data_IF_027912144610
#
_entry.id   IF_027912144610
#
_cell.length_a   1.000
_cell.length_b   1.000
_cell.length_c   1.000
_cell.angle_alpha   90.00
_cell.angle_beta   90.00
_cell.angle_gamma   90.00
#
_symmetry.space_group_name_H-M   'P 1'
#
loop_
_entity.id
_entity.type
_entity.pdbx_description
1 polymer ?
#
# COMPACT_ATOMS: atom_id res chain seq x y z
N UNK A 1 -64.68 21.98 -36.42
CA UNK A 1 -64.36 23.57 -35.91
C UNK A 1 -63.47 23.48 -35.53
N UNK A 2 -62.34 23.94 -35.74
CA UNK A 2 -61.14 25.02 -36.06
C UNK A 2 -60.45 25.37 -34.88
N UNK A 3 -58.93 24.77 -35.08
CA UNK A 3 -57.74 25.50 -35.02
C UNK A 3 -57.93 27.31 -34.25
N UNK A 4 -56.99 27.78 -33.13
CA UNK A 4 -56.59 29.02 -33.26
C UNK A 4 -54.88 28.65 -32.42
N UNK A 5 -54.12 29.08 -33.76
CA UNK A 5 -52.39 29.36 -33.23
C UNK A 5 -52.22 30.62 -32.14
N UNK A 6 -51.46 30.89 -31.60
CA UNK A 6 -50.58 31.97 -31.48
C UNK A 6 -49.08 31.31 -30.51
N UNK A 7 -48.46 31.37 -32.06
CA UNK A 7 -47.35 31.70 -31.85
C UNK A 7 -46.34 33.02 -31.14
N UNK A 8 -45.78 32.98 -30.09
CA UNK A 8 -44.63 34.01 -30.11
C UNK A 8 -43.09 32.99 -29.59
N UNK A 9 -41.97 33.99 -30.67
CA UNK A 9 -41.05 33.32 -31.11
C UNK A 9 -40.24 34.06 -30.09
N UNK A 10 -39.24 33.17 -29.70
CA UNK A 10 -37.56 33.94 -29.07
C UNK A 10 -36.33 33.26 -29.29
N UNK A 11 -35.50 33.48 -30.05
CA UNK A 11 -34.38 32.73 -30.00
C UNK A 11 -33.40 32.80 -28.81
N UNK A 12 -32.81 31.71 -28.61
CA UNK A 12 -31.49 30.79 -29.30
C UNK A 12 -30.32 31.25 -28.24
N UNK A 13 -29.63 30.47 -27.75
CA UNK A 13 -28.40 30.16 -27.69
C UNK A 13 -27.40 28.45 -27.69
N UNK A 14 -27.57 27.82 -28.47
CA UNK A 14 -26.41 26.96 -28.27
C UNK A 14 -25.24 27.16 -28.10
N UNK A 15 -24.89 26.70 -27.32
CA UNK A 15 -22.97 27.51 -27.30
C UNK A 15 -22.48 26.17 -26.49
N UNK A 16 -22.35 24.94 -27.55
CA UNK A 16 -21.61 24.00 -26.90
C UNK A 16 -20.39 23.55 -27.81
N UNK A 17 -19.64 24.33 -28.63
CA UNK A 17 -18.47 24.09 -29.79
C UNK A 17 -17.65 23.55 -29.16
N UNK A 18 -17.45 22.28 -28.89
CA UNK A 18 -16.33 22.26 -28.64
C UNK A 18 -14.76 21.46 -29.99
N UNK A 19 -13.96 22.26 -29.90
CA UNK A 19 -13.00 22.14 -30.52
C UNK A 19 -12.46 20.75 -31.26
N UNK A 20 -12.01 20.05 -32.08
CA UNK A 20 -11.59 19.14 -32.79
C UNK A 20 -9.90 19.11 -32.08
N UNK A 21 -9.96 18.16 -31.19
CA UNK A 21 -8.26 18.00 -30.97
C UNK A 21 -7.89 17.07 -32.11
N UNK A 22 -6.42 17.49 -32.83
CA UNK A 22 -5.98 16.99 -33.52
C UNK A 22 -4.95 15.63 -32.73
N UNK A 23 -4.99 15.06 -32.82
CA UNK A 23 -3.81 13.68 -32.33
C UNK A 23 -3.04 13.74 -33.18
N UNK A 24 -1.62 14.37 -32.25
CA UNK A 24 -0.57 14.05 -32.76
C UNK A 24 0.14 13.09 -32.62
N UNK A 25 0.26 11.94 -33.34
CA UNK A 25 1.11 11.20 -32.99
C UNK A 25 2.72 11.47 -32.69
N UNK A 26 3.23 11.08 -31.40
CA UNK A 26 4.50 11.41 -31.04
C UNK A 26 5.10 10.28 -30.78
N UNK A 27 4.97 9.11 -31.46
CA UNK A 27 6.46 8.16 -30.95
C UNK A 27 7.59 8.95 -32.38
N UNK A 28 8.94 8.26 -31.55
CA UNK A 28 10.12 8.09 -31.90
C UNK A 28 11.06 9.46 -32.17
N UNK A 29 11.82 9.52 -31.45
CA UNK A 29 13.55 9.49 -31.54
C UNK A 29 13.90 9.29 -30.51
N UNK A 30 15.15 8.25 -30.26
CA UNK A 30 16.28 8.21 -30.09
C UNK A 30 16.60 8.70 -28.84
N UNK A 31 17.27 7.94 -27.57
CA UNK A 31 18.61 8.52 -26.43
C UNK A 31 19.00 7.07 -25.81
N UNK A 32 19.55 6.74 -26.87
CA UNK A 32 20.39 5.44 -26.34
C UNK A 32 21.31 6.00 -25.03
N UNK A 33 21.09 5.09 -23.79
CA UNK A 33 21.98 5.33 -22.99
C UNK A 33 22.54 4.01 -22.20
N UNK A 34 23.80 3.38 -22.48
CA UNK A 34 24.47 2.10 -21.78
C UNK A 34 24.20 2.59 -20.35
N UNK A 35 23.57 1.06 -19.09
CA UNK A 35 25.16 0.41 -18.71
C UNK A 35 24.25 -0.90 -18.55
N UNK A 36 25.35 -1.70 -18.35
CA UNK A 36 25.09 -2.93 -17.72
C UNK A 36 25.07 -3.21 -16.53
N UNK A 37 24.92 -5.09 -15.99
CA UNK A 37 23.79 -5.32 -14.99
C UNK A 37 23.53 -6.79 -14.92
N UNK A 38 23.67 -7.94 -16.03
CA UNK A 38 23.12 -8.74 -15.91
C UNK A 38 23.72 -9.95 -15.08
N UNK A 39 23.03 -9.98 -13.93
CA UNK A 39 22.82 -11.57 -13.20
C UNK A 39 21.81 -12.70 -13.27
N UNK A 40 21.38 -13.37 -14.25
CA UNK A 40 20.52 -14.50 -13.84
C UNK A 40 20.71 -15.67 -14.67
N UNK A 41 21.48 -16.77 -14.34
CA UNK A 41 21.62 -18.09 -14.29
C UNK A 41 20.69 -19.01 -15.18
N UNK A 42 20.31 -18.96 -16.18
CA UNK A 42 19.31 -19.79 -16.55
C UNK A 42 19.33 -20.77 -17.96
N UNK A 43 19.57 -22.25 -17.47
CA UNK A 43 19.83 -23.28 -18.98
C UNK A 43 18.62 -23.70 -18.93
N UNK A 44 18.67 -23.93 -20.29
CA UNK A 44 17.82 -24.99 -21.12
C UNK A 44 18.30 -24.54 -22.82
N UNK A 45 19.09 -25.79 -23.72
CA UNK A 45 18.48 -26.66 -24.33
C UNK A 45 17.34 -26.25 -25.52
N UNK A 46 18.22 -26.37 -26.84
CA UNK A 46 17.35 -26.92 -27.99
C UNK A 46 16.67 -25.93 -28.57
N UNK A 47 16.93 -25.86 -30.03
CA UNK A 47 15.94 -25.89 -31.19
C UNK A 47 16.58 -25.30 -32.78
N UNK A 48 17.11 -26.41 -33.83
CA UNK A 48 17.66 -26.10 -34.57
C UNK A 48 16.78 -25.92 -35.92
N UNK A 49 16.78 -25.01 -36.56
CA UNK A 49 16.67 -24.93 -38.43
C UNK A 49 17.50 -24.33 -39.51
N UNK A 50 17.89 -24.66 -40.21
CA UNK A 50 18.92 -24.17 -41.41
C UNK A 50 18.23 -23.01 -42.33
N UNK A 51 18.51 -22.57 -43.40
CA UNK A 51 18.39 -22.75 -44.38
C UNK A 51 20.27 -20.91 -44.78
N UNK A 52 21.15 -21.28 -45.15
CA UNK A 52 21.46 -21.60 -46.00
C UNK A 52 21.74 -20.43 -47.75
N UNK A 53 22.45 -19.70 -48.18
CA UNK A 53 22.99 -19.09 -49.01
C UNK A 53 24.26 -17.95 -49.51
N UNK A 54 25.14 -18.03 -49.53
CA UNK A 54 26.13 -18.56 -50.74
C UNK A 54 27.53 -17.51 -50.51
N UNK A 55 28.59 -17.54 -50.49
CA UNK A 55 29.81 -17.60 -51.85
C UNK A 55 31.13 -18.07 -51.34
N UNK A 56 30.85 -18.55 -52.75
CA UNK A 56 32.14 -19.60 -53.34
C UNK A 56 33.64 -19.58 -53.80
N UNK A 57 34.40 -21.19 -53.14
CA UNK A 57 35.62 -21.13 -53.04
C UNK A 57 36.45 -20.85 -54.39
N UNK A 58 37.67 -20.25 -54.19
CA UNK A 58 38.55 -20.73 -55.83
C UNK A 58 39.98 -20.62 -54.85
N UNK A 59 40.71 -21.87 -55.69
CA UNK A 59 41.92 -22.28 -55.83
C UNK A 59 42.92 -22.74 -54.86
N UNK A 60 43.32 -23.91 -54.83
CA UNK A 60 44.56 -24.80 -54.56
C UNK A 60 45.85 -24.24 -55.77
N UNK A 61 47.57 -24.17 -54.87
CA UNK A 61 48.38 -24.41 -56.27
C UNK A 61 49.26 -24.86 -54.79
N UNK A 62 49.81 -26.19 -54.68
CA UNK A 62 51.24 -26.39 -54.86
C UNK A 62 52.57 -26.17 -54.84
N UNK A 63 53.55 -26.08 -54.18
CA UNK A 63 54.42 -27.58 -54.31
C UNK A 63 55.91 -27.11 -52.91
N UNK A 64 56.29 -28.26 -52.13
CA UNK A 64 57.76 -29.01 -52.81
C UNK A 64 58.10 -29.82 -51.17
N UNK A 65 57.95 -31.04 -51.43
CA UNK A 65 59.52 -31.80 -51.60
C UNK A 65 59.93 -32.32 -50.47
N UNK A 66 59.80 -34.18 -50.37
CA UNK A 66 60.33 -34.72 -49.68
C UNK A 66 61.79 -34.70 -49.52
N UNK A 67 62.31 -35.33 -48.31
CA UNK A 67 63.19 -36.74 -48.62
C UNK A 67 63.50 -37.66 -47.04
N UNK A 68 63.28 -38.19 -46.90
CA UNK A 68 63.33 -39.70 -46.19
C UNK A 68 64.98 -39.77 -45.54
N UNK A 69 65.37 -39.97 -44.54
CA UNK A 69 65.57 -41.73 -44.10
C UNK A 69 66.28 -41.53 -42.45
N UNK A 70 66.04 -42.84 -41.85
CA UNK A 70 66.45 -43.60 -40.95
C UNK A 70 66.36 -42.93 -39.49
N UNK A 71 66.19 -44.13 -38.71
CA UNK A 71 66.61 -44.40 -37.28
C UNK A 71 68.09 -45.17 -37.15
N UNK A 72 68.13 -44.95 -35.88
CA UNK A 72 68.27 -46.39 -34.57
C UNK A 72 68.54 -45.81 -33.65
N UNK A 73 68.20 -46.81 -32.25
CA UNK A 73 68.03 -46.62 -31.08
C UNK A 73 69.25 -46.34 -30.60
N UNK A 74 69.27 -46.16 -28.92
CA UNK A 74 70.21 -46.48 -28.03
C UNK A 74 70.88 -45.77 -26.49
N UNK A 75 70.46 -45.93 -26.11
CA UNK A 75 71.79 -46.03 -24.67
C UNK A 75 70.99 -44.53 -23.60
N UNK A 76 70.45 -45.28 -22.21
CA UNK A 76 70.88 -44.55 -20.93
C UNK A 76 72.06 -43.25 -20.22
N UNK A 77 71.90 -42.49 -19.35
CA UNK A 77 72.65 -42.31 -18.19
C UNK A 77 73.27 -41.45 -17.77
N UNK A 78 72.71 -40.94 -16.81
CA UNK A 78 73.13 -39.77 -15.53
C UNK A 78 73.23 -38.01 -15.45
N UNK A 79 72.46 -37.62 -14.94
CA UNK A 79 72.13 -36.46 -14.60
C UNK A 79 73.53 -35.62 -13.46
N UNK A 80 74.00 -34.95 -12.73
CA UNK A 80 73.61 -33.61 -12.96
C UNK A 80 74.52 -32.40 -12.99
N UNK A 81 74.36 -31.04 -13.13
CA UNK A 81 73.89 -30.33 -11.88
C UNK A 81 73.75 -28.87 -12.57
N UNK A 82 72.08 -28.62 -12.09
CA UNK A 82 71.75 -27.06 -12.14
C UNK A 82 70.98 -26.59 -10.73
N UNK A 83 71.55 -25.45 -10.66
CA UNK A 83 70.34 -24.12 -10.37
C UNK A 83 70.34 -24.48 -8.15
N UNK A 84 70.93 -23.61 -7.79
CA UNK A 84 70.17 -22.89 -6.53
C UNK A 84 69.64 -21.49 -6.70
N UNK A 85 68.89 -20.59 -6.74
CA UNK A 85 68.49 -19.38 -6.73
C UNK A 85 66.56 -19.17 -6.25
N UNK A 86 66.25 -20.54 -6.22
CA UNK A 86 64.32 -20.05 -6.18
C UNK A 86 64.33 -20.76 -4.88
N UNK A 87 65.02 -21.00 -3.80
CA UNK A 87 63.98 -20.56 -2.09
C UNK A 87 64.09 -18.92 -1.64
N UNK A 88 64.61 -18.26 -2.10
CA UNK A 88 65.12 -16.90 -1.28
C UNK A 88 63.08 -16.29 -1.69
N UNK A 89 62.38 -16.55 -2.83
CA UNK A 89 61.39 -15.52 -2.91
C UNK A 89 59.68 -16.57 -2.93
N UNK A 90 60.10 -17.75 -2.45
CA UNK A 90 58.91 -17.97 -1.72
C UNK A 90 58.82 -17.61 -0.08
N UNK A 91 60.09 -17.67 0.10
CA UNK A 91 59.87 -16.87 1.69
C UNK A 91 59.62 -16.02 1.58
N UNK A 92 60.10 -15.30 1.10
CA UNK A 92 59.79 -13.12 0.71
C UNK A 92 58.21 -13.02 0.62
N UNK A 93 57.72 -14.33 -0.43
CA UNK A 93 56.47 -14.04 -0.40
C UNK A 93 55.91 -14.10 0.59
N UNK A 94 55.86 -15.52 1.21
CA UNK A 94 54.87 -16.28 2.81
C UNK A 94 54.75 -14.52 3.90
N UNK A 95 56.04 -14.39 3.95
CA UNK A 95 56.58 -13.56 4.50
C UNK A 95 55.84 -12.21 4.63
N UNK A 96 55.55 -11.03 3.59
CA UNK A 96 54.68 -10.29 2.77
C UNK A 96 52.90 -10.92 3.33
N UNK A 97 52.83 -11.92 2.75
CA UNK A 97 51.54 -12.28 3.14
C UNK A 97 51.21 -12.78 4.47
N UNK A 98 52.03 -13.00 5.15
CA UNK A 98 51.85 -12.95 6.85
C UNK A 98 52.07 -11.32 7.17
N UNK A 99 52.12 -10.83 6.41
CA UNK A 99 52.08 -9.32 7.45
C UNK A 99 50.86 -8.60 6.57
N UNK A 100 50.57 -8.79 5.69
CA UNK A 100 49.04 -9.15 4.76
C UNK A 100 47.76 -9.60 5.92
N UNK A 101 48.16 -10.84 6.10
CA UNK A 101 46.78 -11.25 6.94
C UNK A 101 46.55 -10.89 8.35
N UNK A 102 48.08 -10.55 9.16
CA UNK A 102 48.31 -9.49 10.45
C UNK A 102 47.81 -8.08 10.28
N UNK A 103 48.05 -7.16 8.76
CA UNK A 103 46.92 -6.15 8.84
C UNK A 103 45.69 -6.43 8.96
N UNK A 104 45.72 -7.22 8.31
CA UNK A 104 43.71 -7.67 7.37
C UNK A 104 43.23 -8.00 8.96
N UNK A 105 43.64 -8.79 9.84
CA UNK A 105 43.21 -9.08 11.36
C UNK A 105 43.15 -8.04 12.25
N UNK A 106 44.25 -7.36 12.00
CA UNK A 106 43.98 -6.07 13.10
C UNK A 106 42.98 -5.10 12.56
N UNK A 107 42.95 -4.72 11.03
CA UNK A 107 41.97 -4.15 10.51
C UNK A 107 40.38 -4.40 11.24
N UNK A 108 40.20 -6.22 10.73
CA UNK A 108 38.68 -6.83 11.08
C UNK A 108 38.80 -6.85 12.91
N UNK A 109 39.71 -6.86 13.65
CA UNK A 109 39.42 -6.70 14.93
C UNK A 109 39.13 -5.44 15.57
N UNK A 110 39.69 -4.18 14.73
CA UNK A 110 39.71 -3.01 15.51
C UNK A 110 38.95 -2.18 14.11
N UNK A 111 38.00 -2.46 13.80
CA UNK A 111 37.08 -1.88 12.85
C UNK A 111 36.03 -1.39 13.60
N UNK A 112 35.49 -0.46 13.55
CA UNK A 112 34.74 0.36 14.14
C UNK A 112 34.52 0.30 15.81
N UNK A 113 33.64 1.32 16.28
CA UNK A 113 33.54 1.32 17.88
C UNK A 113 33.27 0.10 18.06
N UNK A 114 33.64 -0.21 19.07
CA UNK A 114 32.46 -1.66 19.94
C UNK A 114 31.52 -0.18 20.97
N UNK A 115 30.47 -0.14 20.87
CA UNK A 115 29.44 0.65 21.65
C UNK A 115 28.80 -0.44 22.56
N UNK A 116 28.89 -0.43 23.87
CA UNK A 116 28.34 -0.99 24.91
C UNK A 116 26.90 -1.24 23.65
N UNK A 117 25.75 -2.03 24.58
CA UNK A 117 24.21 -1.68 24.69
C UNK A 117 23.75 -0.43 25.75
N UNK A 118 24.46 -0.71 26.93
CA UNK A 118 23.96 0.91 28.05
C UNK A 118 24.77 2.09 26.82
N UNK A 119 25.54 2.23 26.17
CA UNK A 119 26.12 3.42 25.79
C UNK A 119 25.12 3.50 24.79
N UNK A 120 24.42 2.66 23.93
CA UNK A 120 23.18 2.92 22.67
C UNK A 120 22.17 3.69 23.52
N UNK A 121 21.73 2.94 24.61
CA UNK A 121 20.68 3.29 25.36
C UNK A 121 20.98 4.68 26.68
N UNK A 122 21.75 4.84 26.44
CA UNK A 122 22.61 6.41 27.48
C UNK A 122 21.29 7.41 27.60
N UNK A 123 20.76 7.65 26.78
CA UNK A 123 20.33 8.56 26.38
C UNK A 123 18.25 8.32 25.84
N UNK A 124 18.47 6.86 26.42
CA UNK A 124 17.07 6.46 26.36
C UNK A 124 16.79 5.83 25.01
N UNK A 125 15.85 4.82 25.38
CA UNK A 125 15.44 3.66 23.87
C UNK A 125 14.88 4.92 22.83
N UNK A 126 15.50 5.94 21.68
CA UNK A 126 15.54 7.09 20.96
C UNK A 126 13.82 6.13 20.63
N UNK A 127 12.89 7.24 20.47
CA UNK A 127 11.39 6.84 19.96
C UNK A 127 12.20 6.84 18.60
N UNK A 128 12.35 5.90 17.65
CA UNK A 128 11.70 5.66 16.23
C UNK A 128 10.58 6.15 16.27
N UNK A 129 10.35 7.31 15.53
CA UNK A 129 9.25 7.84 15.15
C UNK A 129 8.99 6.52 13.88
N UNK A 130 9.18 5.74 13.86
CA UNK A 130 8.88 4.83 12.00
C UNK A 130 7.23 4.63 11.77
N UNK A 131 6.51 5.29 12.19
CA UNK A 131 5.06 5.67 11.53
C UNK A 131 5.05 6.15 10.60
N UNK A 132 3.77 5.80 9.91
CA UNK A 132 3.50 6.45 8.25
C UNK A 132 2.48 7.77 7.88
N UNK A 133 2.52 8.63 9.60
CA UNK A 133 1.57 9.38 9.68
C UNK A 133 1.66 10.59 8.44
N UNK A 134 0.65 10.66 7.70
CA UNK A 134 0.72 11.84 7.14
C UNK A 134 -0.61 12.90 7.25
N UNK A 135 -0.29 13.99 8.01
CA UNK A 135 -1.30 14.73 8.28
C UNK A 135 -1.35 16.22 7.29
N UNK A 136 -2.22 16.21 6.18
CA UNK A 136 -2.65 17.08 5.26
C UNK A 136 -3.35 18.15 5.30
N UNK A 137 -3.01 19.30 4.94
CA UNK A 137 -4.27 20.42 5.40
C UNK A 137 -5.65 20.17 3.92
N UNK A 138 -6.23 20.83 4.41
CA UNK A 138 -7.52 21.19 3.26
C UNK A 138 -6.99 22.25 2.36
N UNK A 139 -6.82 22.49 1.20
CA UNK A 139 -6.67 23.34 0.22
C UNK A 139 -7.36 23.97 -0.38
N UNK A 140 -7.96 24.99 -0.83
CA UNK A 140 -8.84 25.77 -1.80
C UNK A 140 -7.81 25.54 -3.45
N UNK A 141 -8.90 25.88 -4.31
CA UNK A 141 -8.08 26.14 -5.46
C UNK A 141 -6.97 26.77 -5.75
N UNK A 142 -6.37 27.54 -5.10
CA UNK A 142 -5.11 28.15 -5.38
C UNK A 142 -3.91 27.71 -4.44
N UNK A 143 -4.37 26.60 -3.81
CA UNK A 143 -3.41 25.68 -3.05
C UNK A 143 -2.87 26.39 -1.32
N UNK A 144 -4.20 26.90 -1.32
CA UNK A 144 -3.58 27.58 0.21
C UNK A 144 -4.48 26.82 1.33
N UNK A 145 -3.92 26.83 2.62
CA UNK A 145 -4.35 26.13 2.79
C UNK A 145 -5.82 26.61 4.10
N UNK A 146 -6.61 25.60 4.34
CA UNK A 146 -8.50 26.05 4.86
C UNK A 146 -7.99 25.66 5.77
N UNK A 147 -8.22 26.58 6.75
CA UNK A 147 -8.10 26.48 8.07
C UNK A 147 -9.73 26.86 9.12
N UNK A 148 -10.05 25.55 9.25
CA UNK A 148 -11.48 25.09 9.97
C UNK A 148 -11.54 23.90 11.20
N UNK A 149 -12.17 24.62 12.17
CA UNK A 149 -12.30 24.18 13.19
C UNK A 149 -13.44 23.16 13.24
N UNK A 150 -12.92 21.64 13.06
CA UNK A 150 -14.27 20.69 12.78
C UNK A 150 -14.95 20.69 13.79
N UNK A 151 -16.44 20.33 13.54
CA UNK A 151 -17.82 20.20 14.34
C UNK A 151 -18.96 19.46 14.03
N UNK A 152 -18.43 18.65 12.98
CA UNK A 152 -19.45 17.91 12.33
C UNK A 152 -18.20 16.37 11.78
N UNK A 153 -18.26 15.51 12.09
CA UNK A 153 -17.52 14.84 11.80
C UNK A 153 -18.38 13.08 11.13
N UNK A 154 -18.15 12.45 10.06
CA UNK A 154 -18.82 11.09 9.80
C UNK A 154 -17.66 10.42 9.68
N UNK A 155 -17.89 9.19 10.51
CA UNK A 155 -16.74 7.97 10.92
C UNK A 155 -17.73 6.59 9.68
N UNK A 156 -16.48 6.26 8.96
CA UNK A 156 -16.77 4.90 8.20
C UNK A 156 -16.06 4.22 8.65
N UNK A 157 -16.43 2.78 8.26
CA UNK A 157 -15.67 1.57 9.05
C UNK A 157 -16.30 0.35 9.58
N UNK A 158 -15.59 -0.51 10.17
CA UNK A 158 -16.49 -1.98 10.67
C UNK A 158 -16.21 -1.58 12.26
N UNK A 159 -15.75 -3.23 12.90
CA UNK A 159 -15.97 -3.40 14.11
C UNK A 159 -15.32 -2.28 14.91
N UNK A 160 -14.02 -1.37 14.60
CA UNK A 160 -13.76 -0.46 15.55
C UNK A 160 -14.09 1.00 15.77
N UNK A 161 -14.88 1.12 14.87
CA UNK A 161 -16.09 2.00 15.11
C UNK A 161 -18.09 1.27 15.68
N UNK A 162 -18.02 0.28 14.88
CA UNK A 162 -18.79 -0.39 15.50
C UNK A 162 -19.48 -1.14 16.34
N UNK A 163 -18.07 -1.87 17.10
CA UNK A 163 -18.15 -2.69 17.93
C UNK A 163 -18.60 -1.30 19.39
N UNK A 164 -19.63 -2.27 20.42
CA UNK A 164 -19.85 -1.53 21.55
C UNK A 164 -20.88 -0.25 21.23
N UNK A 165 -21.28 0.04 19.95
CA UNK A 165 -22.38 1.00 19.33
C UNK A 165 -22.97 2.12 20.44
N UNK A 166 -23.40 1.58 21.74
CA UNK A 166 -24.39 2.29 22.58
C UNK A 166 -23.28 2.83 23.83
N UNK A 167 -21.96 2.33 24.08
CA UNK A 167 -21.46 2.27 25.18
C UNK A 167 -20.92 3.80 24.71
N UNK A 168 -20.50 4.65 26.10
CA UNK A 168 -19.62 5.27 26.12
C UNK A 168 -18.46 5.22 25.85
N UNK A 169 -17.91 4.05 26.04
CA UNK A 169 -16.99 3.51 25.39
C UNK A 169 -16.21 2.88 24.22
N UNK A 170 -17.34 3.24 23.38
CA UNK A 170 -17.21 3.01 21.87
C UNK A 170 -16.00 4.42 21.48
N UNK A 171 -15.25 3.80 20.07
CA UNK A 171 -14.49 4.45 19.71
C UNK A 171 -15.10 6.02 18.84
N UNK A 172 -16.21 5.95 18.01
CA UNK A 172 -16.71 7.25 17.60
C UNK A 172 -17.04 7.92 19.21
N UNK A 173 -17.88 7.58 20.10
CA UNK A 173 -18.05 8.13 21.04
C UNK A 173 -17.13 9.18 21.88
N UNK A 174 -16.21 8.12 21.99
CA UNK A 174 -15.09 8.76 23.03
C UNK A 174 -14.22 9.69 21.60
N UNK A 175 -14.35 9.79 20.53
CA UNK A 175 -14.01 10.77 19.42
C UNK A 175 -14.23 11.91 19.70
N UNK A 176 -15.90 11.75 19.41
CA UNK A 176 -17.01 13.10 20.00
C UNK A 176 -16.70 13.85 21.06
N UNK A 177 -16.25 13.21 22.25
CA UNK A 177 -16.10 13.38 23.67
C UNK A 177 -14.42 14.17 23.37
N UNK A 178 -13.53 13.45 22.85
CA UNK A 178 -12.07 14.07 23.17
C UNK A 178 -12.09 15.20 22.22
N UNK A 179 -12.61 15.62 21.10
CA UNK A 179 -12.60 16.04 19.94
C UNK A 179 -13.89 17.86 20.42
N UNK A 180 -15.03 17.40 21.26
CA UNK A 180 -15.78 18.41 21.45
C UNK A 180 -16.64 18.43 20.18
N UNK A 181 -16.52 17.43 19.14
CA UNK A 181 -17.50 17.07 17.56
C UNK A 181 -19.15 16.63 17.94
N UNK A 182 -20.18 16.64 16.67
CA UNK A 182 -20.68 15.96 16.78
C UNK A 182 -19.95 14.96 15.42
N UNK A 183 -20.17 13.46 15.97
CA UNK A 183 -19.73 12.16 15.49
C UNK A 183 -21.17 11.66 14.93
N UNK A 184 -21.30 10.95 13.57
CA UNK A 184 -22.55 10.56 12.69
C UNK A 184 -22.08 9.02 12.56
N UNK A 185 -22.11 8.38 13.06
CA UNK A 185 -21.12 7.15 13.08
C UNK A 185 -21.82 6.20 11.78
N UNK A 186 -21.47 5.68 10.70
CA UNK A 186 -21.88 5.06 9.64
C UNK A 186 -21.00 3.69 9.70
N UNK A 187 -20.51 3.49 10.85
CA UNK A 187 -19.85 2.11 10.42
C UNK A 187 -20.52 1.05 10.49
N UNK A 188 -20.38 -0.38 9.81
CA UNK A 188 -21.14 -1.44 9.62
C UNK A 188 -20.20 -2.22 9.93
N UNK A 189 -20.64 -3.18 11.08
CA UNK A 189 -20.51 -4.52 11.76
C UNK A 189 -20.12 -5.53 11.13
N UNK A 190 -18.99 -6.32 10.34
CA UNK A 190 -19.09 -7.61 9.79
C UNK A 190 -18.84 -6.76 8.28
N UNK A 191 -18.64 -5.75 7.62
CA UNK A 191 -18.26 -5.32 6.69
C UNK A 191 -16.59 -5.28 6.71
N UNK A 192 -16.39 -5.21 5.27
CA UNK A 192 -14.93 -5.51 4.43
C UNK A 192 -14.65 -3.92 3.84
N UNK A 193 -13.49 -3.70 3.39
CA UNK A 193 -13.27 -3.26 2.88
C UNK A 193 -13.53 -3.25 0.89
N UNK A 194 -12.80 -3.97 0.94
CA UNK A 194 -12.52 -5.00 -0.82
C UNK A 194 -14.08 -5.78 -0.94
N UNK A 195 -15.09 -4.91 -1.93
CA UNK A 195 -16.31 -5.76 -2.41
C UNK A 195 -15.85 -7.49 -2.89
N UNK A 196 -16.86 -8.55 -3.03
CA UNK A 196 -16.46 -9.69 -3.93
C UNK A 196 -16.92 -9.76 -4.34
N UNK A 197 -17.62 -8.48 -5.04
CA UNK A 197 -18.38 -8.47 -6.42
C UNK A 197 -18.30 -6.90 -7.07
N UNK A 198 -17.78 -7.08 -8.24
CA UNK A 198 -17.56 -5.82 -8.95
C UNK A 198 -19.34 -4.77 -9.20
N UNK A 199 -19.80 -5.91 -9.24
CA UNK A 199 -21.27 -5.77 -9.53
C UNK A 199 -22.31 -6.43 -8.60
N UNK A 200 -23.12 -5.41 -7.71
CA UNK A 200 -23.80 -5.84 -6.49
C UNK A 200 -24.34 -7.00 -6.83
N UNK A 201 -24.07 -8.86 -6.35
CA UNK A 201 -25.36 -9.37 -6.45
C UNK A 201 -25.83 -9.57 -4.88
N UNK A 202 -27.18 -9.75 -4.50
CA UNK A 202 -27.75 -9.70 -3.04
C UNK A 202 -27.73 -11.44 -2.70
N UNK A 203 -27.50 -12.14 -3.72
CA UNK A 203 -27.43 -13.45 -3.52
C UNK A 203 -26.31 -14.37 -3.47
N UNK A 204 -24.76 -13.78 -3.96
CA UNK A 204 -24.16 -13.67 -3.74
C UNK A 204 -23.04 -13.01 -2.23
N UNK A 205 -22.79 -12.08 -2.61
CA UNK A 205 -22.53 -11.42 -1.98
C UNK A 205 -23.00 -10.24 -0.82
N UNK A 206 -24.50 -10.62 -0.18
CA UNK A 206 -25.24 -9.12 0.49
C UNK A 206 -24.46 -8.20 1.10
N UNK A 207 -23.54 -8.33 2.04
CA UNK A 207 -22.63 -7.74 2.96
C UNK A 207 -21.74 -6.15 2.08
N UNK A 208 -21.60 -6.97 0.68
CA UNK A 208 -20.94 -5.64 -0.34
C UNK A 208 -21.62 -4.67 -0.39
N UNK A 209 -23.30 -4.74 -0.25
CA UNK A 209 -23.79 -3.21 -0.42
C UNK A 209 -23.42 -2.10 0.74
N UNK A 210 -22.77 -2.89 1.96
CA UNK A 210 -22.03 -2.03 3.33
C UNK A 210 -21.34 -2.03 3.26
N UNK A 211 -20.08 -2.55 1.81
CA UNK A 211 -18.49 -1.88 1.78
C UNK A 211 -18.63 0.01 2.07
N UNK A 212 -17.52 0.12 2.09
CA UNK A 212 -17.48 1.68 1.92
C UNK A 212 -17.92 2.53 0.86
N UNK A 213 -17.74 1.91 -0.65
CA UNK A 213 -18.11 2.64 -1.57
C UNK A 213 -19.60 2.58 -2.25
N UNK A 214 -19.97 1.71 -1.71
CA UNK A 214 -22.00 1.55 -2.15
C UNK A 214 -22.69 2.63 -1.02
N UNK A 215 -21.79 2.58 0.60
CA UNK A 215 -22.47 3.60 1.47
C UNK A 215 -22.14 5.41 0.90
N UNK A 216 -20.36 5.40 0.52
CA UNK A 216 -20.30 6.84 0.19
C UNK A 216 -21.39 7.24 -0.91
N UNK A 217 -21.65 6.16 -2.06
CA UNK A 217 -22.73 6.41 -2.79
C UNK A 217 -23.62 6.84 -2.81
N UNK A 218 -24.33 5.78 -1.95
CA UNK A 218 -25.87 6.58 -0.96
C UNK A 218 -25.52 7.71 -0.39
N UNK A 219 -24.25 8.21 -0.11
CA UNK A 219 -23.96 9.53 0.73
C UNK A 219 -24.17 11.05 0.03
N UNK A 220 -23.31 10.55 -1.46
CA UNK A 220 -23.68 11.39 -2.57
C UNK A 220 -25.17 11.78 -3.00
N UNK A 221 -26.46 10.56 -2.63
CA UNK A 221 -27.22 10.88 -3.41
C UNK A 221 -27.42 9.73 -4.50
N UNK A 222 -26.90 8.77 -4.73
CA UNK A 222 -26.73 7.66 -5.62
C UNK A 222 -28.14 6.66 -5.29
N UNK A 223 -29.35 6.46 -5.96
CA UNK A 223 -30.55 6.03 -5.77
C UNK A 223 -30.52 4.27 -5.85
N UNK A 224 -29.70 4.12 -4.43
CA UNK A 224 -29.31 2.45 -4.31
C UNK A 224 -30.25 1.77 -3.12
N UNK A 225 -31.66 2.62 -2.70
CA UNK A 225 -32.43 1.95 -1.66
C UNK A 225 -32.58 0.50 -1.82
N UNK A 226 -32.50 -0.09 -3.31
CA UNK A 226 -33.11 -1.22 -3.72
C UNK A 226 -31.94 -2.09 -3.22
N UNK A 227 -30.48 -1.72 -3.33
CA UNK A 227 -29.52 -2.42 -2.65
C UNK A 227 -29.60 -3.12 -1.17
N UNK A 228 -29.72 -1.91 -0.39
CA UNK A 228 -29.83 -2.26 1.16
C UNK A 228 -31.05 -3.28 1.37
N UNK A 229 -32.06 -3.09 0.49
CA UNK A 229 -33.41 -3.93 0.87
C UNK A 229 -33.39 -5.31 0.43
N UNK A 230 -32.60 -5.29 -1.05
CA UNK A 230 -32.09 -6.87 -0.69
C UNK A 230 -31.05 -7.48 -0.80
N UNK A 231 -30.08 -6.78 0.55
CA UNK A 231 -29.13 -6.99 1.24
C UNK A 231 -29.69 -7.82 2.78
N UNK A 232 -30.61 -6.84 2.65
CA UNK A 232 -31.47 -7.05 4.54
C UNK A 232 -31.99 -8.31 4.09
N UNK A 233 -33.19 -8.31 2.78
CA UNK A 233 -33.67 -9.69 2.32
C UNK A 233 -32.60 -11.20 2.51
N UNK A 234 -31.50 -10.79 2.01
CA UNK A 234 -30.69 -12.01 1.86
C UNK A 234 -30.11 -12.11 2.90
N UNK A 235 -29.79 -11.60 3.87
CA UNK A 235 -28.91 -11.35 5.19
C UNK A 235 -29.98 -12.46 6.21
N UNK A 236 -31.55 -11.82 6.53
CA UNK A 236 -32.19 -11.94 7.35
C UNK A 236 -31.76 -11.90 8.81
N UNK A 237 -31.67 -12.80 9.66
CA UNK A 237 -30.98 -12.17 11.28
C UNK A 237 -29.94 -12.38 11.21
N UNK A 238 -29.03 -12.19 9.91
CA UNK A 238 -27.42 -11.76 10.10
C UNK A 238 -27.51 -10.14 9.24
N UNK A 239 -28.37 -9.68 9.36
CA UNK A 239 -28.48 -7.97 9.19
C UNK A 239 -27.56 -7.48 10.01
N UNK A 240 -26.44 -6.80 9.99
CA UNK A 240 -25.98 -6.05 11.48
C UNK A 240 -27.10 -4.68 11.39
N UNK A 241 -27.16 -4.88 12.80
CA UNK A 241 -28.84 -3.97 13.75
C UNK A 241 -28.08 -2.98 13.67
N UNK A 242 -27.19 -2.15 13.28
CA UNK A 242 -26.88 -0.77 12.86
C UNK A 242 -27.57 -0.43 11.38
N UNK A 243 -27.47 -1.06 10.54
CA UNK A 243 -27.93 -1.66 9.44
C UNK A 243 -28.93 -0.04 8.48
N UNK A 244 -29.72 -0.22 9.17
CA UNK A 244 -31.35 0.93 9.35
C UNK A 244 -31.01 2.03 9.67
N UNK A 245 -30.32 2.17 10.83
CA UNK A 245 -29.87 3.88 11.31
C UNK A 245 -29.28 4.29 10.48
N UNK A 246 -27.66 3.75 9.95
CA UNK A 246 -26.45 4.18 8.81
C UNK A 246 -27.06 4.64 7.75
N UNK A 247 -28.53 3.69 7.17
CA UNK A 247 -29.11 4.19 5.63
C UNK A 247 -29.69 5.50 5.76
N UNK A 248 -30.29 5.63 6.98
CA UNK A 248 -31.11 6.38 6.79
C UNK A 248 -30.51 7.99 7.78
N UNK A 249 -29.33 7.66 8.53
CA UNK A 249 -28.26 8.63 8.36
C UNK A 249 -27.92 9.36 6.99
N UNK A 250 -27.26 8.23 6.45
CA UNK A 250 -26.41 9.09 5.12
C UNK A 250 -27.74 9.33 4.05
N UNK A 251 -28.87 8.92 3.88
CA UNK A 251 -30.00 9.31 3.16
C UNK A 251 -30.28 10.86 3.59
N UNK A 252 -30.47 11.44 5.08
CA UNK A 252 -30.92 12.58 5.67
C UNK A 252 -29.92 13.27 5.98
N UNK A 253 -28.66 13.08 6.12
CA UNK A 253 -27.73 14.11 7.10
C UNK A 253 -27.22 14.75 5.67
N UNK A 254 -27.24 16.01 5.40
CA UNK A 254 -26.51 17.36 4.64
C UNK A 254 -25.12 17.31 4.45
N UNK A 255 -24.20 16.43 3.59
CA UNK A 255 -22.96 16.14 3.88
C UNK A 255 -22.12 17.85 3.66
N UNK A 256 -22.80 18.75 2.89
CA UNK A 256 -22.79 20.01 2.99
C UNK A 256 -21.98 20.63 4.39
N UNK A 257 -22.53 20.16 5.34
CA UNK A 257 -22.39 20.81 6.92
C UNK A 257 -21.23 19.76 7.78
N UNK A 258 -20.95 18.81 6.46
CA UNK A 258 -19.76 18.21 7.21
C UNK A 258 -18.38 18.83 7.38
N UNK A 259 -17.50 18.45 8.28
CA UNK A 259 -15.77 19.28 7.90
C UNK A 259 -15.12 18.17 8.01
N UNK A 260 -15.18 17.05 8.39
CA UNK A 260 -14.03 16.21 7.93
C UNK A 260 -15.05 14.47 8.18
N UNK A 261 -14.33 13.89 7.70
CA UNK A 261 -14.47 12.44 7.03
C UNK A 261 -13.25 11.77 7.79
N UNK A 262 -13.93 10.43 8.51
CA UNK A 262 -12.52 9.53 8.76
C UNK A 262 -13.27 7.92 8.57
N UNK A 263 -12.29 7.40 7.93
CA UNK A 263 -12.20 6.35 7.43
C UNK A 263 -11.05 4.96 8.02
N UNK A 264 -11.82 4.13 8.78
CA UNK A 264 -10.97 3.58 9.86
C UNK A 264 -11.74 1.41 9.39
N UNK A 265 -11.51 1.02 8.73
CA UNK A 265 -11.28 -0.63 8.79
C UNK A 265 -9.92 -1.36 9.26
N UNK A 266 -10.81 -2.13 9.86
CA UNK A 266 -9.63 -3.25 10.73
C UNK A 266 -9.06 -4.54 10.06
N UNK A 267 -8.38 -5.22 10.53
CA UNK A 267 -7.34 -6.12 9.44
C UNK A 267 -8.37 -7.13 8.94
N UNK A 268 -9.21 -7.30 9.11
CA UNK A 268 -10.70 -8.46 8.42
C UNK A 268 -10.52 -8.15 6.90
N UNK A 269 -10.26 -7.71 5.98
CA UNK A 269 -9.61 -7.68 4.56
C UNK A 269 -8.05 -8.69 4.39
N UNK A 270 -7.37 -8.37 5.56
CA UNK A 270 -5.89 -9.41 5.38
C UNK A 270 -6.54 -10.47 6.05
N UNK A 271 -7.27 -10.89 7.39
CA UNK A 271 -7.70 -11.96 7.74
C UNK A 271 -8.10 -12.46 7.05
N UNK A 272 -9.27 -12.65 5.54
CA UNK A 272 -10.23 -12.87 4.94
C UNK A 272 -9.39 -13.58 3.37
N UNK A 273 -8.15 -13.04 3.42
CA UNK A 273 -7.06 -12.81 2.41
C UNK A 273 -7.73 -11.73 1.10
N UNK A 274 -8.69 -10.85 1.17
CA UNK A 274 -8.89 -10.23 -0.17
C UNK A 274 -8.17 -9.63 -0.73
N UNK A 275 -8.52 -9.02 -1.97
CA UNK A 275 -7.24 -8.72 -2.90
C UNK A 275 -7.33 -7.28 -2.60
N UNK A 276 -5.58 -7.01 -2.79
CA UNK A 276 -5.44 -5.95 -2.25
C UNK A 276 -4.75 -4.43 -2.40
N UNK A 277 -4.85 -4.34 -3.83
CA UNK A 277 -4.48 -3.51 -4.79
C UNK A 277 -4.28 -4.01 -6.54
N UNK A 278 -4.71 -3.31 -7.25
CA UNK A 278 -4.35 -3.38 -8.78
C UNK A 278 -3.88 -2.33 -9.40
N UNK A 279 -2.72 -2.62 -9.87
CA UNK A 279 -2.21 -1.31 -10.98
C UNK A 279 -2.68 -1.20 -12.18
N UNK A 280 -3.55 -2.44 -12.38
CA UNK A 280 -4.14 -1.74 -13.70
C UNK A 280 -5.43 -1.41 -13.67
N UNK A 281 -6.12 -1.36 -12.60
CA UNK A 281 -7.35 -0.63 -12.52
C UNK A 281 -7.30 -0.07 -10.70
N UNK A 282 -6.65 1.22 -10.55
CA UNK A 282 -6.88 1.52 -8.96
C UNK A 282 -7.80 1.86 -8.45
N UNK A 283 -8.66 1.71 -9.02
CA UNK A 283 -10.09 2.20 -8.19
C UNK A 283 -11.09 1.05 -8.26
N UNK A 284 -10.11 -0.23 -8.46
CA UNK A 284 -11.47 -1.54 -8.23
C UNK A 284 -11.99 -1.69 -7.07
N UNK A 285 -13.35 -1.75 -6.48
CA UNK A 285 -13.89 -1.63 -5.41
C UNK A 285 -13.62 -3.13 -4.76
N UNK A 286 -13.22 -4.09 -5.78
CA UNK A 286 -13.45 -5.47 -5.35
C UNK A 286 -11.40 -5.76 -4.60
N UNK A 287 -11.26 -4.47 -4.66
CA UNK A 287 -9.50 -4.51 -4.06
C UNK A 287 -9.61 -3.31 -2.72
N UNK A 288 -9.10 -3.79 -1.94
CA UNK A 288 -8.87 -3.43 -0.69
C UNK A 288 -8.70 -1.55 -0.54
N UNK A 289 -7.74 -1.49 -1.80
CA UNK A 289 -7.46 0.06 -2.01
C UNK A 289 -8.13 0.74 -2.79
N UNK A 290 -8.34 -0.49 -3.62
CA UNK A 290 -9.40 0.23 -4.84
C UNK A 290 -10.99 1.03 -4.69
N UNK A 291 -11.51 0.27 -3.64
CA UNK A 291 -12.44 0.53 -2.83
C UNK A 291 -12.69 2.46 -2.02
N UNK A 292 -11.46 1.94 -1.41
CA UNK A 292 -10.99 3.12 -1.00
C UNK A 292 -10.80 4.44 -1.46
N UNK A 293 -9.93 4.28 -2.63
CA UNK A 293 -9.57 5.50 -3.62
C UNK A 293 -11.13 5.59 -4.66
N UNK A 294 -11.42 4.41 -4.70
CA UNK A 294 -12.92 5.09 -5.37
C UNK A 294 -14.12 5.46 -4.47
N UNK A 295 -13.95 5.52 -3.32
CA UNK A 295 -14.58 6.19 -2.26
C UNK A 295 -14.06 7.59 -2.24
N UNK A 296 -12.84 7.76 -1.90
CA UNK A 296 -11.97 9.25 -1.46
C UNK A 296 -12.75 10.25 -3.12
N UNK A 297 -11.98 9.67 -4.45
CA UNK A 297 -12.62 10.41 -5.71
C UNK A 297 -14.57 10.80 -5.59
N UNK A 298 -15.28 10.17 -5.09
CA UNK A 298 -16.34 10.08 -5.02
C UNK A 298 -17.37 11.32 -3.98
N UNK A 299 -16.30 11.43 -2.76
CA UNK A 299 -16.13 12.20 -1.61
C UNK A 299 -15.64 13.92 -2.58
N UNK A 300 -14.29 13.71 -2.56
CA UNK A 300 -13.53 15.23 -3.23
C UNK A 300 -14.38 15.78 -4.37
N UNK A 301 -14.99 14.69 -5.11
CA UNK A 301 -15.83 15.21 -6.38
C UNK A 301 -17.01 16.21 -6.38
N UNK A 302 -17.66 15.65 -4.78
CA UNK A 302 -19.15 16.01 -4.66
C UNK A 302 -18.77 17.19 -3.15
N UNK A 303 -17.70 16.55 -2.22
CA UNK A 303 -17.90 17.22 -1.34
C UNK A 303 -16.43 17.94 -1.20
N UNK A 304 -15.89 18.27 -1.75
CA UNK A 304 -14.66 19.17 -1.97
C UNK A 304 -14.08 19.70 -0.82
N UNK A 305 -14.88 20.30 -0.01
CA UNK A 305 -14.88 20.98 1.46
C UNK A 305 -14.52 19.83 2.80
N UNK A 306 -14.66 18.99 2.71
CA UNK A 306 -14.40 17.68 3.79
C UNK A 306 -13.05 17.42 3.60
N UNK A 307 -12.44 17.46 4.89
CA UNK A 307 -11.09 16.87 5.17
C UNK A 307 -11.48 15.08 5.20
N UNK A 308 -10.29 14.61 4.62
CA UNK A 308 -10.57 13.43 5.11
C UNK A 308 -9.09 12.75 5.73
N UNK A 309 -9.79 12.14 6.46
CA UNK A 309 -8.70 10.70 7.35
C UNK A 309 -9.04 9.89 7.46
N UNK A 310 -7.91 8.80 6.67
CA UNK A 310 -7.91 7.49 6.26
C UNK A 310 -7.01 6.98 7.87
N UNK A 311 -7.34 5.89 8.51
CA UNK A 311 -6.48 5.50 9.59
C UNK A 311 -6.67 3.65 9.08
N UNK A 312 -5.62 3.79 9.01
CA UNK A 312 -4.97 2.19 9.10
C UNK A 312 -5.91 1.27 9.89
N UNK A 313 -5.82 0.19 9.48
CA UNK A 313 -6.06 -1.35 10.68
C UNK A 313 -4.78 -1.27 11.61
N UNK A 314 -5.45 -1.84 12.91
CA UNK A 314 -4.40 -2.02 13.74
C UNK A 314 -3.73 -2.82 13.69
N UNK A 315 -2.45 -3.37 14.23
CA UNK A 315 -2.33 -4.79 14.20
C UNK A 315 -3.51 -5.62 15.33
N UNK A 316 -3.26 -6.54 13.89
CA UNK A 316 -4.10 -7.78 14.71
C UNK A 316 -3.10 -9.10 14.35
N UNK A 317 -3.24 -9.92 15.20
CA UNK A 317 -2.97 -11.73 15.04
C UNK A 317 -3.45 -12.36 13.92
N UNK A 318 -2.67 -13.09 13.17
CA UNK A 318 -3.20 -13.88 12.17
C UNK A 318 -3.60 -15.29 13.10
N UNK A 319 -4.59 -16.09 12.34
CA UNK A 319 -4.52 -17.55 13.28
C UNK A 319 -4.47 -18.22 12.12
N UNK A 320 -3.23 -19.22 12.70
CA UNK A 320 -3.02 -20.03 11.56
C UNK A 320 -4.06 -21.44 11.93
N UNK A 321 -3.58 -22.68 10.84
CA UNK A 321 -4.49 -23.44 10.74
C UNK A 321 -4.98 -24.44 11.69
N UNK A 322 -3.94 -24.68 12.97
CA UNK A 322 -5.14 -25.01 14.06
C UNK A 322 -5.16 -24.17 15.03
N UNK A 323 -5.72 -23.12 14.78
CA UNK A 323 -5.71 -21.78 15.53
C UNK A 323 -5.59 -20.73 16.04
N UNK A 324 -4.28 -21.40 16.33
CA UNK A 324 -3.49 -20.37 17.31
C UNK A 324 -3.02 -18.78 16.82
N UNK A 325 -2.40 -18.20 17.27
CA UNK A 325 -1.97 -16.65 17.29
C UNK A 325 -1.00 -16.32 16.43
N UNK A 326 -0.21 -15.67 15.41
CA UNK A 326 0.62 -16.21 14.76
C UNK A 326 0.95 -14.56 14.29
N UNK A 327 2.26 -14.13 14.09
CA UNK A 327 2.57 -13.17 13.66
C UNK A 327 1.94 -12.99 12.24
N UNK A 328 1.54 -11.50 12.44
CA UNK A 328 0.51 -10.88 10.80
C UNK A 328 1.60 -10.68 9.82
N UNK A 329 3.13 -10.36 10.44
CA UNK A 329 4.23 -9.92 9.35
C UNK A 329 4.71 -11.44 8.66
N UNK A 330 4.54 -12.48 8.96
CA UNK A 330 4.71 -13.59 8.84
C UNK A 330 3.86 -14.14 7.83
N UNK A 331 2.40 -14.32 8.33
CA UNK A 331 1.22 -15.11 8.15
C UNK A 331 0.86 -14.42 6.53
N UNK A 332 0.74 -15.37 5.47
CA UNK A 332 0.21 -15.05 4.85
C UNK A 332 -1.18 -15.53 3.79
N UNK A 333 -2.64 -14.79 3.90
CA UNK A 333 -3.49 -15.50 3.86
C UNK A 333 -3.58 -15.31 1.55
N UNK A 334 -4.02 -16.17 1.41
CA UNK A 334 -4.77 -16.58 -0.15
C UNK A 334 -3.30 -16.24 -1.34
N UNK A 335 -2.19 -16.27 -0.75
CA UNK A 335 -0.76 -16.08 -1.44
C UNK A 335 -0.74 -14.49 -1.91
N UNK A 336 -1.59 -13.59 -0.79
CA UNK A 336 -1.45 -12.00 -0.77
C UNK A 336 -0.30 -11.45 -0.45
N UNK A 337 -0.41 -11.28 0.62
CA UNK A 337 0.48 -10.56 1.38
C UNK A 337 0.04 -10.20 3.25
N UNK A 338 1.42 -10.13 3.67
CA UNK A 338 1.17 -9.55 5.43
C UNK A 338 0.23 -8.48 5.32
N UNK A 339 0.10 -8.20 6.64
CA UNK A 339 -0.85 -7.18 7.14
C UNK A 339 0.27 -5.55 6.86
N UNK A 340 1.28 -5.66 6.84
CA UNK A 340 2.15 -4.59 6.67
C UNK A 340 1.73 -4.14 5.46
N UNK A 341 1.70 -4.81 4.67
CA UNK A 341 1.80 -4.66 3.09
C UNK A 341 0.37 -3.58 2.43
N UNK A 342 -0.52 -4.39 3.37
CA UNK A 342 -2.07 -3.79 3.22
C UNK A 342 -2.26 -2.53 3.37
N UNK A 343 -1.25 -1.96 4.56
CA UNK A 343 -1.11 -0.85 5.15
C UNK A 343 -0.20 0.23 4.33
N UNK A 344 0.66 -0.17 4.20
CA UNK A 344 1.33 0.45 3.40
C UNK A 344 0.62 0.94 1.87
N UNK A 345 0.21 0.09 0.93
CA UNK A 345 -0.89 0.38 0.20
C UNK A 345 -1.58 1.53 0.29
N UNK A 346 -2.56 1.38 1.88
CA UNK A 346 -3.50 2.03 1.94
C UNK A 346 -2.62 3.57 2.20
N UNK A 347 -1.80 3.60 3.10
CA UNK A 347 -1.01 5.07 2.66
C UNK A 347 -0.66 5.47 1.61
N UNK A 348 -0.10 4.82 0.50
CA UNK A 348 0.53 5.16 -0.90
C UNK A 348 -0.94 5.45 -1.62
N UNK A 349 -2.11 4.91 -1.28
CA UNK A 349 -3.79 5.42 -1.75
C UNK A 349 -4.17 6.49 -0.90
N UNK A 350 -4.06 7.03 0.48
CA UNK A 350 -3.90 8.17 0.84
C UNK A 350 -3.50 9.46 0.60
N UNK A 351 -1.86 9.26 0.31
CA UNK A 351 -0.74 10.54 -0.14
C UNK A 351 -1.29 10.46 -1.23
N UNK A 352 -1.43 9.63 -2.19
CA UNK A 352 -1.68 10.35 -3.58
C UNK A 352 -2.92 10.92 -4.00
N UNK A 353 -4.37 10.20 -3.36
CA UNK A 353 -5.37 11.45 -3.20
C UNK A 353 -5.38 12.81 -2.58
N UNK A 354 -4.37 12.92 -1.44
CA UNK A 354 -3.95 14.18 -0.70
C UNK A 354 -4.61 14.04 0.06
N UNK A 355 -5.00 13.31 0.91
CA UNK A 355 -5.61 12.81 1.74
C UNK A 355 -5.09 12.94 3.12
N UNK A 356 -5.25 12.60 4.29
CA UNK A 356 -4.41 12.81 5.88
C UNK A 356 -4.69 11.01 6.01
N UNK A 357 -3.25 10.24 6.43
CA UNK A 357 -3.42 9.01 6.72
C UNK A 357 -2.53 8.87 7.88
N UNK A 358 -3.64 8.08 9.22
CA UNK A 358 -2.97 7.83 10.43
C UNK A 358 -3.06 6.11 10.81
N UNK A 359 -1.50 6.21 10.72
CA UNK A 359 -0.87 5.21 10.81
C UNK A 359 -1.14 4.50 12.28
N UNK A 360 -2.24 3.25 12.19
CA UNK A 360 -2.24 2.65 13.34
C UNK A 360 -1.53 1.33 13.51
N UNK A 361 -1.05 0.62 12.38
CA UNK A 361 -0.11 -0.06 13.20
C UNK A 361 1.00 -0.23 13.59
N UNK A 362 1.57 1.46 13.02
CA UNK A 362 3.41 1.40 13.42
C UNK A 362 3.30 2.63 14.37
N UNK A 363 2.36 3.19 14.66
CA UNK A 363 1.99 4.70 15.08
C UNK A 363 0.85 4.08 16.74
N UNK A 364 0.53 3.67 16.78
CA UNK A 364 -0.49 2.94 17.87
C UNK A 364 -0.72 1.17 18.21
N UNK A 365 -0.60 0.51 17.41
CA UNK A 365 -1.09 -1.07 18.43
C UNK A 365 -0.20 -1.67 17.31
N UNK A 366 1.00 -2.32 18.06
CA UNK A 366 1.92 -2.93 16.96
C UNK A 366 2.09 -4.22 17.70
N UNK A 367 2.70 -5.35 16.91
CA UNK A 367 3.06 -6.37 17.90
C UNK A 367 3.42 -6.96 18.92
N UNK A 368 4.05 -5.95 19.35
CA UNK A 368 4.65 -5.63 20.43
C UNK A 368 3.83 -5.55 21.83
N UNK A 369 2.81 -4.48 21.45
CA UNK A 369 1.85 -3.76 22.89
C UNK A 369 0.00 -4.55 22.31
N UNK A 370 0.01 -5.34 21.37
CA UNK A 370 -1.52 -5.60 20.96
C UNK A 370 -2.50 -6.09 22.12
N UNK A 371 -1.67 -7.16 23.09
CA UNK A 371 -2.19 -8.05 24.00
C UNK A 371 -2.42 -7.35 24.75
N UNK A 372 -2.35 -6.01 25.26
CA UNK A 372 -2.74 -4.55 26.04
C UNK A 372 -4.17 -3.93 25.51
N UNK A 373 -4.15 -4.06 23.75
CA UNK A 373 -4.98 -3.46 23.67
C UNK A 373 -5.73 -4.07 22.89
N UNK A 374 -6.25 -5.27 22.18
CA UNK A 374 -7.23 -6.04 21.75
C UNK A 374 -7.83 -7.07 22.97
N UNK A 375 -9.24 -7.21 22.63
CA UNK A 375 -9.80 -8.24 23.11
C UNK A 375 -9.81 -9.77 22.72
N UNK A 376 -9.76 -10.36 21.22
CA UNK A 376 -9.08 -10.95 20.95
C UNK A 376 -7.88 -10.74 20.03
N UNK A 377 -7.73 -11.50 18.76
CA UNK A 377 -6.84 -11.48 17.70
C UNK A 377 -7.35 -10.34 16.92
N UNK A 378 -8.44 -9.25 17.10
CA UNK A 378 -8.55 -8.20 16.36
C UNK A 378 -9.23 -7.29 16.66
N UNK A 379 -9.76 -7.06 17.57
CA UNK A 379 -11.16 -6.34 18.30
C UNK A 379 -10.76 -5.32 19.21
N UNK A 380 -10.64 -3.90 19.31
CA UNK A 380 -10.14 -3.26 20.62
C UNK A 380 -10.73 -2.73 21.43
N UNK A 381 -10.27 -3.28 22.73
CA UNK A 381 -10.42 -2.97 23.90
C UNK A 381 -10.56 -1.53 24.33
N UNK A 382 -11.30 -1.06 25.62
CA UNK A 382 -11.38 -0.14 25.76
C UNK A 382 -10.33 0.81 26.15
N UNK A 383 -8.68 0.53 26.35
CA UNK A 383 -7.40 0.89 26.02
C UNK A 383 -7.32 1.27 24.90
N UNK A 384 -7.53 0.11 23.41
CA UNK A 384 -7.09 -0.01 22.38
C UNK A 384 -7.97 1.47 21.82
N UNK A 385 -9.02 1.68 22.10
CA UNK A 385 -10.04 2.67 21.60
C UNK A 385 -9.90 4.02 21.97
N UNK A 386 -9.75 4.10 23.26
CA UNK A 386 -8.82 5.44 24.21
C UNK A 386 -7.79 5.99 23.40
N UNK A 387 -6.82 4.89 23.40
CA UNK A 387 -5.53 5.50 22.49
C UNK A 387 -5.54 6.02 21.18
N UNK A 388 -6.87 4.92 20.07
CA UNK A 388 -7.03 6.05 19.16
C UNK A 388 -7.58 6.81 18.96
N UNK A 389 -8.99 6.96 19.95
CA UNK A 389 -9.28 8.60 20.11
C UNK A 389 -8.33 9.60 20.04
N UNK A 390 -7.85 9.54 21.06
CA UNK A 390 -6.55 10.29 21.95
C UNK A 390 -5.34 10.54 20.53
N UNK A 391 -5.47 10.00 19.46
CA UNK A 391 -4.45 10.35 18.07
C UNK A 391 -5.13 10.66 17.13
N UNK A 392 -6.62 10.55 17.00
CA UNK A 392 -7.32 10.98 16.00
C UNK A 392 -7.81 12.25 16.71
N UNK A 393 -8.00 13.00 17.70
CA UNK A 393 -7.89 14.15 18.43
C UNK A 393 -6.70 14.90 17.40
N UNK A 394 -5.11 14.36 18.00
CA UNK A 394 -4.39 15.53 17.65
C UNK A 394 -4.28 15.39 15.94
N UNK A 395 -4.49 14.68 14.92
CA UNK A 395 -4.57 14.57 13.61
C UNK A 395 -5.82 15.63 13.13
N UNK A 396 -7.28 15.84 14.35
CA UNK A 396 -8.37 16.61 13.62
C UNK A 396 -7.91 18.10 14.08
N UNK A 397 -7.34 17.89 15.49
CA UNK A 397 -6.85 19.67 15.31
C UNK A 397 -5.22 20.09 15.13
N UNK A 398 -4.27 18.98 14.37
CA UNK A 398 -3.20 19.67 13.93
C UNK A 398 -2.91 21.09 13.39
N UNK A 399 -3.90 21.79 12.41
CA UNK A 399 -4.32 23.02 11.62
C UNK A 399 -4.71 23.42 12.41
N UNK A 400 -5.69 23.44 13.52
CA UNK A 400 -6.91 24.99 14.26
C UNK A 400 -5.93 25.53 14.11
N UNK A 401 -6.27 26.68 14.83
CA UNK A 401 -5.92 27.93 15.44
C UNK A 401 -5.37 27.70 16.40
N UNK A 402 -5.80 27.10 17.27
CA UNK A 402 -5.13 27.38 18.52
C UNK A 402 -3.91 25.74 19.13
N UNK A 403 -4.03 24.97 17.95
CA UNK A 403 -3.38 23.96 18.42
C UNK A 403 -1.99 24.57 17.38
N UNK A 404 -1.75 24.80 16.53
CA UNK A 404 -0.34 26.00 15.90
C UNK A 404 -0.08 26.92 16.33
N UNK A 405 -0.67 27.39 17.73
CA UNK A 405 -0.09 28.71 18.55
C UNK A 405 0.82 27.87 19.27
N UNK A 406 0.39 26.44 20.03
CA UNK A 406 1.03 25.49 21.37
C UNK A 406 2.52 25.11 20.86
N UNK A 407 2.90 25.08 19.47
CA UNK A 407 4.20 24.71 19.14
C UNK A 407 5.00 25.74 18.75
N UNK A 408 5.16 27.04 19.70
CA UNK A 408 5.95 28.19 19.07
C UNK A 408 6.74 28.49 20.73
#
# INVERSE_FOLDING_TARGET
>A
MKRNNNNHNIHASSVNDMPDIEIVDLENDTMQDTDSGNFHSGNTRSGSVHNFHTDSDDDIEDLYVDADEEIPEGEESVAPAGIRRFLNFHVLFALVLLIVVGVVGYRVTHWGQRISQSDIFKDGQGSYDDSWDSILPLTDENGQMIINDASNIVVFGNAPFADDRDSSDNLANLIAKETDTTVYNCSISGSYLAAQQLNYDPTVAPMDAYCLYWLVNLAVGVPLDGYYTDAANALGDKTPAEAEEVINTLKTLDFNTIDTVAIMYDATDYLSGNAMYSDENPTDPTQFTGNLEASIEVLQNYYPQIRIIVMSPTYAYAVDENGDYVSSDMYIYNGRDVLSTYVIKECYSANIHSVSFMDNLYGSITEDNADEYLVDNLHLNVKGRKLIAKRFEYFLNYYSKDYASQEK
#
